data_IF_614031703732
#
_entry.id   IF_614031703732
#
_cell.length_a   1.000
_cell.length_b   1.000
_cell.length_c   1.000
_cell.angle_alpha   90.00
_cell.angle_beta   90.00
_cell.angle_gamma   90.00
#
_symmetry.space_group_name_H-M   'P 1'
#
loop_
_entity.id
_entity.type
_entity.pdbx_description
1 polymer ?
#
# COMPACT_ATOMS: atom_id res chain seq x y z
N UNK A 1 43.59 17.50 -22.63
CA UNK A 1 43.73 16.29 -21.43
C UNK A 1 42.29 16.93 -20.81
N UNK A 2 41.19 16.80 -21.11
CA UNK A 2 39.93 17.22 -20.23
C UNK A 2 39.27 16.13 -19.16
N UNK A 3 39.70 17.04 -17.97
CA UNK A 3 38.91 16.21 -16.89
C UNK A 3 37.65 16.49 -16.96
N UNK A 4 36.88 15.22 -17.46
CA UNK A 4 35.72 14.86 -16.98
C UNK A 4 35.36 14.00 -15.07
N UNK A 5 34.52 15.80 -14.88
CA UNK A 5 34.49 15.51 -13.21
C UNK A 5 33.65 14.16 -12.82
N UNK A 6 33.99 12.81 -12.81
CA UNK A 6 32.64 11.48 -11.97
C UNK A 6 31.65 12.65 -11.55
N UNK A 7 30.52 12.45 -12.24
CA UNK A 7 29.46 12.83 -11.49
C UNK A 7 29.24 12.30 -10.56
N UNK A 8 28.74 12.78 -9.61
CA UNK A 8 28.21 12.85 -8.11
C UNK A 8 27.38 11.57 -8.18
N UNK A 9 27.99 10.45 -7.76
CA UNK A 9 26.46 8.91 -7.81
C UNK A 9 26.79 9.33 -6.09
N UNK A 10 25.56 9.85 -5.60
CA UNK A 10 25.49 9.52 -4.27
C UNK A 10 24.87 11.40 -3.94
N UNK A 11 23.50 10.72 -3.44
CA UNK A 11 22.91 11.97 -2.65
C UNK A 11 22.08 13.24 -2.83
N UNK A 12 21.41 13.47 -2.97
CA UNK A 12 20.37 15.06 -2.62
C UNK A 12 19.30 15.71 -3.12
N UNK A 13 19.12 15.40 -4.49
CA UNK A 13 17.61 16.07 -4.73
C UNK A 13 16.77 14.87 -6.01
N UNK A 14 15.74 14.62 -4.93
CA UNK A 14 14.66 12.94 -5.87
C UNK A 14 13.32 14.19 -6.28
N UNK A 15 13.91 15.46 -6.85
CA UNK A 15 12.62 16.20 -6.83
C UNK A 15 12.41 17.36 -8.14
N UNK A 16 13.43 17.14 -8.78
CA UNK A 16 13.81 17.74 -10.41
C UNK A 16 13.63 17.72 -11.46
N UNK A 17 12.40 16.50 -11.57
CA UNK A 17 11.65 15.79 -13.03
C UNK A 17 11.03 14.72 -12.63
N UNK A 18 10.13 14.85 -11.34
CA UNK A 18 9.30 13.73 -10.76
C UNK A 18 8.04 14.13 -11.12
N UNK A 19 7.37 13.51 -12.32
CA UNK A 19 5.88 13.43 -12.28
C UNK A 19 5.30 12.87 -11.26
N UNK A 20 4.17 12.68 -10.87
CA UNK A 20 3.41 12.61 -10.00
C UNK A 20 3.69 10.85 -9.44
N UNK A 21 3.53 10.47 -10.51
CA UNK A 21 4.12 8.84 -10.29
C UNK A 21 5.50 8.76 -9.57
N UNK A 22 6.62 9.03 -9.60
CA UNK A 22 7.61 8.86 -8.77
C UNK A 22 7.27 9.47 -7.74
N UNK A 23 6.90 9.99 -7.20
CA UNK A 23 6.14 10.46 -5.66
C UNK A 23 5.38 9.14 -4.97
N UNK A 24 4.40 8.63 -6.18
CA UNK A 24 3.88 7.65 -5.85
C UNK A 24 4.38 6.47 -5.07
N UNK A 25 4.93 6.02 -6.68
CA UNK A 25 6.39 5.10 -6.47
C UNK A 25 7.16 4.66 -4.95
N UNK A 26 7.60 6.03 -4.16
CA UNK A 26 8.33 6.12 -3.35
C UNK A 26 7.27 6.16 -1.91
N UNK A 27 6.29 6.47 -2.04
CA UNK A 27 5.11 6.33 -1.24
C UNK A 27 4.40 4.69 -1.03
N UNK A 28 4.31 3.97 -1.96
CA UNK A 28 3.95 2.62 -2.30
C UNK A 28 4.36 1.68 -1.28
N UNK A 29 5.86 1.91 -1.40
CA UNK A 29 6.12 0.20 -0.54
C UNK A 29 5.78 0.63 1.02
N UNK A 30 5.51 1.69 1.58
CA UNK A 30 5.20 2.21 2.95
C UNK A 30 3.78 1.76 2.98
N UNK A 31 2.91 2.17 1.86
CA UNK A 31 1.55 1.92 2.21
C UNK A 31 0.95 0.35 2.18
N UNK A 32 1.94 -0.26 1.25
CA UNK A 32 1.21 -2.05 1.19
C UNK A 32 2.05 -2.53 2.82
N UNK A 33 3.28 -2.46 3.25
CA UNK A 33 4.03 -2.52 4.39
C UNK A 33 2.97 -2.05 5.95
N UNK A 34 2.25 -1.05 5.78
CA UNK A 34 0.86 -0.36 6.85
C UNK A 34 -0.56 -1.16 6.62
N UNK A 35 -0.67 -1.30 4.83
CA UNK A 35 -1.73 -2.17 4.92
C UNK A 35 -2.04 -3.79 5.61
N UNK A 36 -0.81 -4.32 5.09
CA UNK A 36 -0.78 -5.77 5.42
C UNK A 36 -0.56 -5.90 7.29
N UNK A 37 -0.15 -4.64 7.83
CA UNK A 37 -0.17 -4.70 9.02
C UNK A 37 -1.34 -4.25 9.93
N UNK A 38 -1.98 -3.93 8.96
CA UNK A 38 -3.87 -3.03 9.76
C UNK A 38 -4.67 -4.23 8.78
N UNK A 39 -4.14 -5.13 8.08
CA UNK A 39 -5.11 -6.36 7.93
C UNK A 39 -4.95 -7.35 8.86
N UNK A 40 -3.83 -7.39 9.57
CA UNK A 40 -3.08 -8.71 10.19
C UNK A 40 -4.11 -8.20 11.74
N UNK A 41 -4.01 -7.16 12.23
CA UNK A 41 -4.78 -6.20 13.55
C UNK A 41 -6.36 -6.48 13.19
N UNK A 42 -6.92 -6.07 11.98
CA UNK A 42 -8.26 -6.02 11.86
C UNK A 42 -8.59 -7.57 11.70
N UNK A 43 -8.03 -8.62 11.41
CA UNK A 43 -8.45 -10.48 11.29
C UNK A 43 -8.22 -10.77 12.64
N UNK A 44 -7.23 -9.90 13.49
CA UNK A 44 -7.10 -10.54 15.24
C UNK A 44 -8.23 -10.18 15.80
N UNK A 45 -8.66 -9.23 16.14
CA UNK A 45 -9.41 -8.06 16.34
C UNK A 45 -10.61 -8.54 16.06
N UNK A 46 -10.98 -8.36 14.83
CA UNK A 46 -12.59 -9.01 14.25
C UNK A 46 -12.55 -10.75 14.24
N UNK A 47 -11.45 -11.63 14.92
CA UNK A 47 -11.74 -13.11 14.88
C UNK A 47 -11.80 -12.90 16.64
N UNK A 48 -11.44 -12.34 17.13
CA UNK A 48 -11.48 -12.25 18.81
C UNK A 48 -13.17 -11.90 19.08
N UNK A 49 -13.31 -10.49 18.27
CA UNK A 49 -14.52 -10.28 18.47
C UNK A 49 -15.91 -11.41 17.95
N UNK A 50 -15.47 -12.03 17.33
CA UNK A 50 -16.43 -13.13 16.90
C UNK A 50 -16.53 -14.28 18.00
N UNK A 51 -15.22 -14.64 18.45
CA UNK A 51 -14.90 -15.75 19.35
C UNK A 51 -15.81 -15.38 20.55
N UNK A 52 -15.79 -13.76 21.18
CA UNK A 52 -16.16 -13.44 22.29
C UNK A 52 -17.85 -13.28 22.35
N UNK A 53 -18.16 -13.12 21.03
CA UNK A 53 -19.56 -12.67 20.78
C UNK A 53 -20.79 -13.41 21.45
N UNK A 54 -20.25 -14.86 21.84
CA UNK A 54 -21.50 -15.44 22.70
C UNK A 54 -22.68 -15.45 22.86
N UNK A 55 -23.10 -15.65 21.82
CA UNK A 55 -24.60 -15.44 21.41
C UNK A 55 -25.29 -14.04 20.79
N UNK A 56 -24.38 -12.97 21.28
CA UNK A 56 -24.79 -11.65 21.13
C UNK A 56 -24.50 -10.95 19.72
N UNK A 57 -26.01 -10.91 19.18
CA UNK A 57 -26.10 -10.68 17.46
C UNK A 57 -25.31 -9.32 17.11
N UNK A 58 -25.31 -8.57 18.03
CA UNK A 58 -24.75 -7.09 17.45
C UNK A 58 -22.85 -7.07 17.75
N UNK A 59 -21.99 -8.20 18.16
CA UNK A 59 -20.59 -8.20 18.80
C UNK A 59 -20.32 -9.77 17.33
N UNK A 60 -21.73 -9.98 16.74
CA UNK A 60 -21.53 -11.07 15.62
C UNK A 60 -21.32 -10.56 14.83
N UNK A 61 -22.10 -9.45 14.31
CA UNK A 61 -22.17 -8.64 13.12
C UNK A 61 -21.34 -7.71 12.86
N UNK A 62 -20.40 -7.51 14.31
CA UNK A 62 -19.51 -6.24 14.51
C UNK A 62 -17.96 -7.16 13.67
N UNK A 63 -18.17 -8.05 14.04
CA UNK A 63 -16.73 -9.16 13.76
C UNK A 63 -17.02 -9.53 12.57
N UNK A 64 -17.92 -9.65 11.68
CA UNK A 64 -17.93 -10.04 10.07
C UNK A 64 -17.65 -8.70 9.83
N UNK A 65 -18.44 -7.66 10.02
CA UNK A 65 -17.79 -6.59 9.77
C UNK A 65 -16.37 -6.04 9.53
N UNK A 66 -15.57 -6.46 10.67
CA UNK A 66 -14.46 -6.21 10.97
C UNK A 66 -13.61 -7.03 9.41
N UNK A 67 -13.77 -8.12 9.99
CA UNK A 67 -13.63 -9.06 8.94
C UNK A 67 -13.44 -9.08 7.53
N UNK A 68 -14.36 -8.29 7.04
CA UNK A 68 -14.86 -7.56 5.71
C UNK A 68 -14.42 -6.86 5.19
N UNK A 69 -14.35 -5.64 6.44
CA UNK A 69 -13.42 -4.25 5.98
C UNK A 69 -11.66 -4.10 5.75
N UNK A 70 -11.32 -5.38 6.51
CA UNK A 70 -9.95 -6.01 6.38
C UNK A 70 -9.38 -6.54 5.06
N UNK A 71 -10.59 -7.57 4.42
CA UNK A 71 -10.20 -8.09 3.31
C UNK A 71 -10.57 -7.23 1.87
N UNK A 72 -11.30 -6.77 2.30
CA UNK A 72 -11.86 -5.13 1.37
C UNK A 72 -10.74 -4.00 1.25
N UNK A 73 -10.02 -3.68 2.51
CA UNK A 73 -9.00 -3.17 2.30
C UNK A 73 -7.56 -4.04 2.05
N UNK A 74 -7.29 -5.22 2.01
CA UNK A 74 -6.54 -6.15 1.25
C UNK A 74 -6.70 -6.03 -0.23
N UNK A 75 -8.01 -6.14 -0.35
CA UNK A 75 -7.94 -6.23 -1.83
C UNK A 75 -7.72 -4.81 -2.64
N UNK A 76 -8.54 -3.72 -2.00
CA UNK A 76 -8.21 -2.60 -2.75
C UNK A 76 -6.81 -2.39 -3.10
N UNK A 77 -5.96 -2.58 -1.63
CA UNK A 77 -4.38 -2.65 -2.42
C UNK A 77 -3.71 -3.44 -3.51
N UNK A 78 -4.46 -4.68 -3.84
CA UNK A 78 -4.46 -5.38 -4.79
C UNK A 78 -4.75 -5.26 -5.99
N UNK A 79 -5.87 -4.41 -6.04
CA UNK A 79 -6.41 -3.48 -7.35
C UNK A 79 -5.76 -2.35 -7.43
N UNK A 80 -4.90 -1.64 -7.01
CA UNK A 80 -4.37 -0.66 -6.82
C UNK A 80 -2.90 -1.04 -7.31
N UNK A 81 -2.30 -2.38 -7.24
CA UNK A 81 -1.32 -2.16 -8.24
C UNK A 81 -1.29 -2.83 -9.33
N UNK A 82 -2.57 -3.17 -9.69
CA UNK A 82 -3.09 -2.86 -11.15
C UNK A 82 -3.06 -1.82 -11.60
N UNK A 83 -3.66 -0.67 -11.04
CA UNK A 83 -3.87 0.80 -11.57
C UNK A 83 -2.78 1.41 -11.75
N UNK A 84 -1.98 0.37 -10.94
CA UNK A 84 -0.07 1.20 -11.01
C UNK A 84 0.40 1.08 -12.64
N UNK A 85 0.23 -0.32 -12.72
CA UNK A 85 0.52 -1.22 -14.32
C UNK A 85 0.39 -0.36 -14.89
N UNK A 86 -0.75 -0.02 -15.28
CA UNK A 86 -1.79 0.26 -16.44
C UNK A 86 -0.96 1.87 -16.63
N UNK A 87 -1.08 2.35 -15.72
CA UNK A 87 -0.29 3.73 -15.54
C UNK A 87 1.01 3.66 -15.99
N UNK A 88 1.82 2.85 -15.73
CA UNK A 88 3.04 2.83 -16.40
C UNK A 88 3.33 2.39 -17.85
N UNK A 89 2.05 1.81 -18.16
CA UNK A 89 2.13 1.26 -19.67
C UNK A 89 1.92 2.59 -20.40
N UNK A 90 1.27 3.17 -20.01
CA UNK A 90 -0.06 4.21 -20.60
C UNK A 90 1.01 5.63 -20.91
N UNK A 91 1.73 5.66 -19.87
CA UNK A 91 3.04 6.93 -19.46
C UNK A 91 4.13 6.07 -20.03
N UNK A 92 4.65 5.06 -20.25
CA UNK A 92 6.00 4.92 -20.78
C UNK A 92 6.52 5.02 -19.68
N UNK A 93 6.38 5.30 -18.43
CA UNK A 93 7.63 5.60 -17.11
C UNK A 93 7.68 4.16 -16.49
N UNK A 94 8.21 3.90 -15.65
CA UNK A 94 8.28 2.63 -15.19
C UNK A 94 8.48 3.09 -13.63
N UNK A 95 7.26 2.98 -12.96
CA UNK A 95 6.78 3.40 -11.40
C UNK A 95 7.27 2.51 -10.70
N UNK A 96 7.18 0.58 -11.03
CA UNK A 96 7.38 -0.29 -9.86
C UNK A 96 9.00 -0.37 -10.82
#
# INVERSE_FOLDING_TARGET
>A
MALTLPGYQGSGFKFENKTVGDVISALLPYVYVFAGLALLVMLILGGITLMTSAGDQGKTKTGYGMITGGLIGFLLVFISYFVVQIVQVVLGVKIL
#
